data_IF_386858304869
#
_entry.id   IF_386858304869
#
_cell.length_a   1.000
_cell.length_b   1.000
_cell.length_c   1.000
_cell.angle_alpha   90.00
_cell.angle_beta   90.00
_cell.angle_gamma   90.00
#
_symmetry.space_group_name_H-M   'P 1'
#
loop_
_entity.id
_entity.type
_entity.pdbx_description
1 polymer ?
#
# COMPACT_ATOMS: atom_id res chain seq x y z
N UNK A 1 -32.72 2.89 8.44
CA UNK A 1 -31.36 2.49 7.96
C UNK A 1 -32.07 2.08 6.27
N UNK A 2 -31.31 3.11 5.16
CA UNK A 2 -31.97 2.63 3.84
C UNK A 2 -31.39 1.59 3.98
N UNK A 3 -31.68 0.65 2.77
CA UNK A 3 -31.04 -0.22 2.13
C UNK A 3 -29.38 0.22 1.27
N UNK A 4 -28.11 0.17 1.88
CA UNK A 4 -27.43 0.37 1.11
C UNK A 4 -26.94 -0.41 -0.75
N UNK A 5 -27.14 -0.10 -1.32
CA UNK A 5 -26.70 -0.35 -2.95
C UNK A 5 -25.42 -1.68 -2.66
N UNK A 6 -25.34 -2.10 -3.71
CA UNK A 6 -24.35 -3.68 -4.03
C UNK A 6 -22.87 -2.72 -3.04
N UNK A 7 -22.46 -3.77 -3.06
CA UNK A 7 -20.88 -3.58 -2.76
C UNK A 7 -20.05 -3.43 -3.57
N UNK A 8 -19.15 -2.50 -3.77
CA UNK A 8 -18.33 -1.95 -5.00
C UNK A 8 -17.01 -1.01 -4.78
N UNK A 9 -16.77 -0.71 -6.15
CA UNK A 9 -15.89 0.40 -5.75
C UNK A 9 -16.49 1.80 -5.83
N UNK A 10 -16.58 3.37 -5.76
CA UNK A 10 -16.56 4.06 -6.41
C UNK A 10 -15.49 5.44 -6.54
N UNK A 11 -16.19 5.36 -7.75
CA UNK A 11 -14.96 7.08 -8.14
C UNK A 11 -15.19 7.92 -8.60
N UNK A 12 -15.53 8.96 -8.48
CA UNK A 12 -16.09 10.31 -8.55
C UNK A 12 -17.82 9.90 -8.74
N UNK A 13 -18.14 9.81 -10.05
CA UNK A 13 -19.65 9.96 -10.29
C UNK A 13 -20.17 8.06 -10.54
N UNK A 14 -18.77 7.40 -10.87
CA UNK A 14 -18.60 6.10 -11.32
C UNK A 14 -18.74 5.03 -10.02
N UNK A 15 -19.65 4.15 -10.67
CA UNK A 15 -19.50 2.92 -9.65
C UNK A 15 -19.28 1.48 -10.40
N UNK A 16 -18.97 0.33 -10.05
CA UNK A 16 -18.68 -0.82 -10.54
C UNK A 16 -18.83 -1.64 -9.36
N UNK A 17 -19.54 -2.85 -9.23
CA UNK A 17 -20.16 -3.47 -8.10
C UNK A 17 -18.67 -4.45 -8.31
N UNK A 18 -18.56 -5.15 -6.57
CA UNK A 18 -17.77 -6.50 -7.05
C UNK A 18 -17.93 -7.32 -7.90
N UNK A 19 -19.26 -8.17 -8.16
CA UNK A 19 -19.32 -9.12 -9.39
C UNK A 19 -18.65 -8.59 -10.59
N UNK A 20 -19.28 -7.26 -11.36
CA UNK A 20 -18.67 -6.81 -12.52
C UNK A 20 -17.12 -6.60 -12.19
N UNK A 21 -16.14 -5.95 -11.36
CA UNK A 21 -15.10 -6.41 -11.45
C UNK A 21 -14.04 -7.93 -11.81
N UNK A 22 -14.88 -8.44 -10.40
CA UNK A 22 -14.47 -9.85 -10.49
C UNK A 22 -14.68 -10.39 -12.34
N UNK A 23 -15.90 -10.37 -12.58
CA UNK A 23 -16.06 -10.73 -13.85
C UNK A 23 -15.39 -10.31 -15.56
N UNK A 24 -14.99 -9.08 -15.13
CA UNK A 24 -14.08 -8.20 -15.82
C UNK A 24 -12.28 -8.99 -15.52
N UNK A 25 -12.03 -8.81 -14.30
CA UNK A 25 -10.78 -9.98 -13.67
C UNK A 25 -10.51 -11.25 -14.30
N UNK A 26 -12.25 -12.12 -14.28
CA UNK A 26 -12.00 -13.52 -15.18
C UNK A 26 -11.63 -13.45 -16.70
N UNK A 27 -11.61 -12.35 -17.34
CA UNK A 27 -11.93 -12.24 -18.57
C UNK A 27 -10.34 -11.49 -18.92
N UNK A 28 -9.76 -10.65 -18.09
CA UNK A 28 -8.37 -10.05 -18.05
C UNK A 28 -7.72 -11.71 -17.67
N UNK A 29 -8.08 -12.48 -16.84
CA UNK A 29 -6.92 -13.34 -16.82
C UNK A 29 -6.79 -14.33 -18.13
N UNK A 30 -8.37 -14.44 -18.74
CA UNK A 30 -8.32 -15.06 -19.80
C UNK A 30 -7.60 -14.77 -21.23
N UNK A 31 -7.57 -13.02 -21.52
CA UNK A 31 -6.63 -12.78 -22.21
C UNK A 31 -5.16 -12.69 -21.85
N UNK A 32 -5.29 -12.22 -20.36
CA UNK A 32 -3.85 -12.95 -20.16
C UNK A 32 -3.06 -13.99 -20.37
N UNK A 33 -3.13 -15.03 -20.23
CA UNK A 33 -3.02 -16.73 -20.32
C UNK A 33 -3.28 -16.59 -22.10
N UNK A 34 -4.01 -16.12 -22.96
CA UNK A 34 -3.69 -16.01 -24.03
C UNK A 34 -2.54 -15.52 -24.65
N UNK A 35 -2.27 -14.79 -24.30
CA UNK A 35 -0.63 -13.75 -24.38
C UNK A 35 0.60 -14.77 -23.79
N UNK A 36 0.23 -15.83 -23.12
CA UNK A 36 1.43 -16.29 -22.64
C UNK A 36 1.45 -16.39 -20.96
N UNK A 37 0.62 -15.59 -20.38
CA UNK A 37 1.05 -15.42 -18.65
C UNK A 37 0.70 -16.62 -18.26
N UNK A 38 1.47 -17.17 -17.26
CA UNK A 38 1.67 -18.27 -16.33
C UNK A 38 1.93 -17.81 -15.30
N UNK A 39 1.81 -19.14 -14.51
CA UNK A 39 2.21 -19.22 -12.79
C UNK A 39 3.42 -18.45 -12.93
N UNK A 40 4.20 -17.34 -12.07
CA UNK A 40 5.74 -17.29 -11.47
C UNK A 40 5.77 -15.98 -12.93
N UNK A 41 4.84 -15.56 -14.00
CA UNK A 41 5.30 -14.47 -14.34
C UNK A 41 4.40 -13.27 -13.83
N UNK A 42 5.32 -12.60 -14.44
CA UNK A 42 5.04 -10.34 -14.11
C UNK A 42 3.74 -9.96 -15.16
N UNK A 43 2.77 -9.30 -14.65
CA UNK A 43 2.06 -8.45 -15.09
C UNK A 43 2.05 -7.16 -14.40
N UNK A 44 3.01 -6.10 -15.12
CA UNK A 44 2.91 -5.14 -14.35
C UNK A 44 1.30 -3.34 -14.66
N UNK A 45 1.64 -2.96 -13.92
CA UNK A 45 0.52 -2.07 -14.18
C UNK A 45 0.93 -0.71 -13.76
N UNK A 46 0.97 0.44 -14.30
CA UNK A 46 0.70 1.85 -14.10
C UNK A 46 -0.54 2.34 -14.27
N UNK A 47 -0.78 2.28 -12.67
CA UNK A 47 -2.31 2.80 -12.84
C UNK A 47 -2.70 4.17 -11.92
N UNK A 48 -3.36 4.86 -11.63
CA UNK A 48 -3.57 5.93 -10.22
C UNK A 48 -4.89 4.84 -10.00
N UNK A 49 -5.23 4.95 -8.63
CA UNK A 49 -6.20 4.06 -8.16
C UNK A 49 -7.53 4.20 -8.67
N UNK A 50 -8.13 3.07 -9.35
CA UNK A 50 -9.08 2.86 -10.23
C UNK A 50 -9.52 1.44 -10.51
N UNK A 51 -10.82 1.29 -11.09
CA UNK A 51 -11.73 0.05 -11.27
C UNK A 51 -10.18 -1.29 -12.23
N UNK A 52 -9.48 -0.58 -13.09
CA UNK A 52 -8.50 -1.55 -13.79
C UNK A 52 -7.36 -2.43 -12.58
N UNK A 53 -7.18 -0.94 -11.55
CA UNK A 53 -6.18 -1.53 -10.80
C UNK A 53 -6.35 -2.83 -10.18
N UNK A 54 -7.75 -3.20 -9.49
CA UNK A 54 -8.33 -4.03 -9.11
C UNK A 54 -8.40 -5.56 -9.52
N UNK A 55 -9.29 -5.14 -11.07
CA UNK A 55 -9.25 -5.73 -11.95
C UNK A 55 -7.98 -6.49 -12.03
N UNK A 56 -6.59 -5.86 -12.45
CA UNK A 56 -5.80 -6.32 -12.70
C UNK A 56 -4.97 -7.55 -11.84
N UNK A 57 -5.08 -6.62 -10.89
CA UNK A 57 -4.42 -7.76 -9.54
C UNK A 57 -4.95 -8.75 -9.04
N UNK A 58 -6.41 -8.86 -10.14
CA UNK A 58 -7.28 -9.74 -9.58
C UNK A 58 -6.68 -11.41 -10.66
N UNK A 59 -6.85 -10.37 -12.12
CA UNK A 59 -6.99 -11.21 -12.89
C UNK A 59 -5.15 -12.14 -13.38
N UNK A 60 -4.01 -11.46 -12.37
CA UNK A 60 -2.67 -12.18 -12.39
C UNK A 60 -2.77 -12.67 -11.35
N UNK A 61 -3.47 -12.65 -10.10
CA UNK A 61 -3.22 -13.36 -9.28
C UNK A 61 -4.44 -15.08 -9.85
N UNK A 62 -5.28 -14.83 -10.18
CA UNK A 62 -6.18 -16.28 -10.31
C UNK A 62 -5.00 -17.02 -11.28
N UNK A 63 -4.24 -16.28 -12.30
CA UNK A 63 -3.13 -17.41 -12.71
C UNK A 63 -2.07 -17.76 -11.97
N UNK A 64 -1.48 -17.13 -10.81
CA UNK A 64 -0.57 -17.34 -10.13
C UNK A 64 0.76 -16.37 -10.59
N UNK A 65 0.30 -15.45 -11.08
CA UNK A 65 1.22 -14.42 -11.22
C UNK A 65 1.23 -13.28 -11.04
N UNK A 66 2.76 -12.27 -10.94
CA UNK A 66 2.82 -11.35 -9.65
C UNK A 66 2.09 -10.19 -10.54
N UNK A 67 1.29 -9.45 -9.29
CA UNK A 67 0.64 -8.14 -10.02
C UNK A 67 2.26 -7.29 -9.48
N UNK A 68 3.10 -6.43 -10.70
CA UNK A 68 3.91 -5.82 -10.46
C UNK A 68 3.42 -3.80 -10.53
N UNK A 69 2.92 -3.42 -9.25
CA UNK A 69 2.23 -2.03 -9.50
C UNK A 69 3.51 -1.11 -9.62
N UNK A 70 3.81 0.09 -10.34
CA UNK A 70 4.80 0.42 -10.76
C UNK A 70 4.27 2.04 -10.22
N UNK A 71 5.26 2.74 -9.70
CA UNK A 71 5.08 4.03 -8.91
C UNK A 71 4.82 4.98 -10.39
N UNK A 72 3.85 5.87 -10.19
CA UNK A 72 3.49 7.01 -11.19
C UNK A 72 4.26 7.67 -11.62
N UNK A 73 5.42 8.14 -10.67
CA UNK A 73 6.43 9.45 -10.89
C UNK A 73 7.28 8.89 -11.07
N UNK A 74 8.01 7.99 -11.45
CA UNK A 74 9.07 7.02 -12.36
C UNK A 74 8.92 7.86 -13.69
N UNK A 75 10.19 7.45 -13.84
CA UNK A 75 11.13 8.27 -15.25
C UNK A 75 11.03 7.23 -16.33
N UNK A 76 11.02 7.07 -17.45
CA UNK A 76 11.17 6.26 -18.23
C UNK A 76 12.16 4.90 -17.84
N UNK A 77 13.65 5.35 -17.60
CA UNK A 77 14.36 4.30 -17.12
C UNK A 77 14.36 3.85 -16.12
N UNK A 78 13.43 3.97 -14.98
CA UNK A 78 13.04 3.55 -13.70
C UNK A 78 11.71 3.30 -13.80
N UNK A 79 11.22 2.86 -14.76
CA UNK A 79 9.98 2.01 -15.38
C UNK A 79 10.70 1.19 -16.10
N UNK A 80 11.51 1.43 -17.05
CA UNK A 80 11.66 0.74 -18.13
C UNK A 80 12.94 -1.06 -17.01
N UNK A 81 13.65 -0.10 -16.01
CA UNK A 81 14.37 -1.22 -14.97
C UNK A 81 13.12 -2.10 -14.39
N UNK A 82 12.14 -1.56 -13.96
CA UNK A 82 11.23 -2.47 -13.39
C UNK A 82 10.80 -3.41 -13.99
N UNK A 83 10.17 -3.27 -15.25
CA UNK A 83 9.94 -4.10 -16.22
C UNK A 83 10.60 -5.07 -16.66
N UNK A 84 11.94 -5.05 -16.97
CA UNK A 84 13.15 -5.86 -17.30
C UNK A 84 13.39 -6.57 -16.11
N UNK A 85 13.18 -6.18 -14.84
CA UNK A 85 14.05 -7.11 -13.85
C UNK A 85 12.79 -8.14 -13.56
N UNK A 86 11.47 -7.60 -13.30
CA UNK A 86 10.41 -8.28 -13.29
C UNK A 86 10.15 -9.72 -14.56
N UNK A 87 10.61 -8.89 -15.63
CA UNK A 87 10.49 -9.47 -17.02
C UNK A 87 8.77 -9.77 -17.36
N UNK A 88 8.41 -7.96 -17.08
CA UNK A 88 7.09 -8.16 -17.38
C UNK A 88 6.23 -8.37 -18.78
N UNK A 89 5.73 -9.48 -19.17
CA UNK A 89 4.85 -9.48 -20.17
C UNK A 89 3.41 -8.89 -20.42
N UNK A 90 3.14 -8.07 -19.58
CA UNK A 90 2.10 -7.21 -20.19
C UNK A 90 2.58 -5.92 -19.14
N UNK A 91 2.21 -4.85 -20.11
CA UNK A 91 1.81 -3.40 -18.78
C UNK A 91 0.50 -3.26 -18.76
N UNK A 92 0.10 -3.03 -18.07
CA UNK A 92 -1.25 -2.02 -17.81
C UNK A 92 -1.33 -1.03 -17.39
N UNK A 93 -1.55 0.43 -18.09
CA UNK A 93 -1.33 1.36 -18.20
C UNK A 93 -1.93 2.84 -18.52
N UNK A 94 -2.37 3.38 -17.36
CA UNK A 94 -3.11 4.60 -17.52
C UNK A 94 -2.50 5.48 -19.27
N UNK A 95 -3.41 6.35 -19.91
CA UNK A 95 -3.08 6.88 -21.18
C UNK A 95 -1.86 7.77 -21.00
N UNK A 96 -2.25 9.04 -20.14
CA UNK A 96 -1.22 9.83 -19.57
C UNK A 96 0.15 9.27 -19.11
N UNK A 97 0.21 8.20 -18.49
CA UNK A 97 1.35 7.58 -17.58
C UNK A 97 2.20 6.83 -19.11
N UNK A 98 1.67 6.27 -19.75
CA UNK A 98 1.87 5.87 -21.48
C UNK A 98 2.52 6.56 -22.09
N UNK A 99 2.04 8.08 -21.77
CA UNK A 99 2.87 8.62 -22.73
C UNK A 99 4.24 9.20 -21.98
N UNK A 100 4.35 9.20 -20.51
CA UNK A 100 5.32 9.56 -19.97
C UNK A 100 6.35 8.62 -20.39
N UNK A 101 6.06 7.00 -19.79
CA UNK A 101 6.81 6.26 -20.29
C UNK A 101 7.80 5.51 -21.22
N UNK A 102 6.62 5.74 -22.47
CA UNK A 102 6.29 4.85 -23.89
C UNK A 102 8.49 4.38 -23.76
N UNK A 103 8.84 5.75 -23.64
CA UNK A 103 10.66 5.28 -24.31
C UNK A 103 10.97 4.44 -23.42
N UNK A 104 10.68 3.91 -21.89
CA UNK A 104 11.42 2.92 -21.61
C UNK A 104 10.79 1.85 -21.51
N UNK A 105 9.89 1.45 -22.29
CA UNK A 105 8.69 0.23 -22.16
C UNK A 105 9.88 -0.75 -23.12
N UNK A 106 10.05 -1.56 -22.71
CA UNK A 106 10.75 -2.65 -23.50
C UNK A 106 9.86 -3.53 -24.61
N UNK A 107 10.88 -3.51 -25.36
CA UNK A 107 9.74 -3.72 -26.76
C UNK A 107 9.04 -5.22 -26.94
N UNK A 108 9.22 -5.93 -25.99
CA UNK A 108 8.75 -7.35 -25.83
C UNK A 108 7.25 -7.35 -25.28
N UNK A 109 7.23 -5.96 -24.32
CA UNK A 109 6.21 -5.78 -23.56
C UNK A 109 5.14 -5.62 -24.20
N UNK A 110 3.51 -6.53 -23.75
CA UNK A 110 2.04 -6.20 -24.56
C UNK A 110 1.57 -5.17 -23.93
N UNK A 111 1.42 -3.75 -24.21
CA UNK A 111 0.93 -2.52 -23.35
C UNK A 111 -0.52 -2.46 -23.90
N UNK A 112 -1.30 -2.72 -22.84
CA UNK A 112 -3.00 -2.44 -22.73
C UNK A 112 -2.86 -0.91 -21.56
N UNK A 113 -3.83 -0.28 -22.73
CA UNK A 113 -4.02 1.52 -22.15
C UNK A 113 -5.24 1.27 -21.12
N UNK A 114 -5.35 2.25 -20.17
CA UNK A 114 -6.65 2.66 -19.53
C UNK A 114 -6.91 3.88 -19.77
N UNK A 115 -7.99 4.49 -20.38
CA UNK A 115 -8.45 6.06 -20.65
C UNK A 115 -8.21 6.01 -19.25
N UNK A 116 -8.17 7.51 -19.04
CA UNK A 116 -7.74 8.44 -17.93
C UNK A 116 -9.30 8.48 -17.57
N UNK A 117 -10.37 8.31 -16.33
CA UNK A 117 -11.37 8.62 -16.41
C UNK A 117 -11.45 10.21 -15.75
N UNK A 118 -12.64 10.59 -16.16
CA UNK A 118 -12.82 11.85 -16.10
C UNK A 118 -12.85 12.93 -14.64
N UNK A 119 -12.44 12.09 -13.52
CA UNK A 119 -12.19 12.53 -12.09
C UNK A 119 -10.86 12.21 -11.63
N UNK A 120 -10.46 11.28 -12.40
CA UNK A 120 -8.90 11.57 -11.97
C UNK A 120 -8.03 12.37 -13.41
N UNK A 121 -9.12 12.44 -14.42
CA UNK A 121 -8.59 14.11 -14.86
C UNK A 121 -8.37 15.27 -14.88
N UNK A 122 -10.08 16.03 -13.98
CA UNK A 122 -10.00 16.78 -13.19
C UNK A 122 -9.45 17.00 -12.24
N UNK A 123 -9.03 15.95 -11.16
CA UNK A 123 -7.55 15.97 -9.99
C UNK A 123 -6.46 16.42 -10.59
N UNK A 124 -5.88 15.95 -11.59
CA UNK A 124 -4.13 16.36 -11.89
C UNK A 124 -4.55 17.48 -13.13
N UNK A 125 -5.51 18.02 -14.02
CA UNK A 125 -6.00 19.34 -14.24
C UNK A 125 -5.23 18.84 -15.86
N UNK A 126 -5.58 17.66 -16.14
CA UNK A 126 -5.13 17.00 -17.24
C UNK A 126 -5.77 17.31 -18.72
N UNK A 127 -5.51 17.64 -19.88
CA UNK A 127 -6.16 18.33 -21.24
C UNK A 127 -6.74 16.67 -21.82
N UNK A 128 -8.44 16.58 -22.31
CA UNK A 128 -8.49 15.77 -22.79
C UNK A 128 -7.74 14.70 -23.91
N UNK A 129 -7.11 15.57 -24.60
CA UNK A 129 -5.98 14.65 -25.32
C UNK A 129 -5.09 13.89 -24.81
N UNK A 130 -5.05 14.13 -23.59
CA UNK A 130 -3.98 13.15 -22.88
C UNK A 130 -4.57 12.32 -22.09
N UNK A 131 -5.85 11.88 -22.29
CA UNK A 131 -7.44 10.79 -21.41
C UNK A 131 -7.41 10.42 -22.26
N UNK A 132 -7.27 9.94 -23.11
CA UNK A 132 -7.76 8.89 -24.39
C UNK A 132 -6.60 7.96 -24.82
N UNK A 133 -6.54 6.57 -25.16
CA UNK A 133 -5.85 5.61 -25.67
C UNK A 133 -5.24 6.32 -26.82
N UNK A 134 -3.76 6.33 -27.04
CA UNK A 134 -3.20 6.52 -28.52
C UNK A 134 -3.73 5.14 -29.24
N UNK A 135 -3.64 6.00 -30.82
CA UNK A 135 -3.81 5.06 -31.46
C UNK A 135 -3.06 4.49 -32.03
N UNK A 136 -3.77 3.15 -32.14
CA UNK A 136 -3.20 1.55 -32.63
C UNK A 136 -2.74 0.70 -31.22
N UNK A 137 -2.88 1.60 -30.02
CA UNK A 137 -3.00 0.73 -28.71
C UNK A 137 -3.91 0.24 -28.07
N UNK A 138 -4.28 -0.94 -27.71
CA UNK A 138 -5.39 -1.55 -27.21
C UNK A 138 -5.75 -1.30 -25.91
N UNK A 139 -7.24 -0.93 -25.70
CA UNK A 139 -7.24 -0.77 -24.34
C UNK A 139 -7.57 -1.75 -23.55
N UNK A 140 -7.74 -1.49 -22.58
CA UNK A 140 -8.26 -2.58 -21.37
C UNK A 140 -9.64 -2.84 -21.46
N UNK A 141 -9.84 -2.02 -21.64
CA UNK A 141 -11.93 -2.15 -21.84
C UNK A 141 -12.10 -3.11 -23.16
N UNK A 142 -11.30 -2.86 -24.30
CA UNK A 142 -11.75 -3.78 -25.54
C UNK A 142 -11.10 -4.90 -25.13
N UNK A 143 -9.54 -5.02 -24.76
CA UNK A 143 -9.43 -6.39 -24.38
C UNK A 143 -9.76 -6.99 -23.72
N UNK A 144 -10.19 -6.93 -22.08
CA UNK A 144 -11.26 -7.65 -21.70
C UNK A 144 -12.82 -8.03 -22.54
N UNK A 145 -13.42 -7.45 -23.03
CA UNK A 145 -14.68 -6.91 -23.74
C UNK A 145 -14.12 -8.04 -24.77
N UNK A 146 -12.77 -8.50 -25.28
CA UNK A 146 -12.45 -9.58 -25.74
C UNK A 146 -12.16 -11.08 -25.91
N UNK A 147 -11.78 -10.91 -24.52
CA UNK A 147 -11.04 -12.17 -23.58
C UNK A 147 -12.37 -13.01 -23.29
N UNK A 148 -12.60 -14.12 -23.53
CA UNK A 148 -12.76 -15.40 -22.69
C UNK A 148 -12.54 -15.36 -21.21
N UNK A 149 -13.43 -15.23 -20.51
CA UNK A 149 -13.31 -15.70 -18.82
C UNK A 149 -12.29 -16.72 -18.56
N UNK A 150 -11.06 -16.54 -17.94
CA UNK A 150 -10.34 -17.99 -17.49
C UNK A 150 -11.61 -18.75 -16.61
N UNK A 151 -11.82 -20.48 -16.71
CA UNK A 151 -12.16 -20.76 -16.23
C UNK A 151 -11.90 -21.69 -15.45
N UNK A 152 -10.66 -21.72 -15.64
CA UNK A 152 -9.29 -22.73 -14.88
C UNK A 152 -9.61 -22.43 -13.53
N UNK A 153 -9.60 -23.22 -12.51
CA UNK A 153 -9.22 -23.05 -11.08
C UNK A 153 -8.36 -21.45 -10.45
N UNK A 154 -8.33 -20.87 -10.06
CA UNK A 154 -7.02 -20.31 -9.35
C UNK A 154 -5.82 -20.77 -8.81
N UNK A 155 -4.84 -20.38 -9.46
CA UNK A 155 -3.51 -20.82 -8.92
C UNK A 155 -3.68 -19.90 -7.56
N UNK A 156 -2.53 -20.50 -6.80
CA UNK A 156 -1.38 -20.12 -5.76
C UNK A 156 -1.65 -18.72 -5.95
N UNK A 157 -2.07 -17.98 -4.79
CA UNK A 157 -1.61 -16.35 -5.45
C UNK A 157 -0.53 -15.96 -4.46
N UNK A 158 0.58 -15.28 -5.11
CA UNK A 158 1.62 -14.69 -5.09
C UNK A 158 1.69 -13.18 -4.63
N UNK A 159 0.65 -12.98 -4.98
CA UNK A 159 0.11 -11.19 -4.43
C UNK A 159 0.98 -10.16 -5.44
N UNK A 160 1.18 -9.63 -4.78
CA UNK A 160 1.97 -8.06 -5.47
C UNK A 160 3.24 -8.19 -5.46
N UNK A 161 4.06 -7.82 -6.55
CA UNK A 161 5.35 -7.50 -6.31
C UNK A 161 5.89 -5.67 -5.73
N UNK A 162 6.23 -5.81 -4.97
CA UNK A 162 5.94 -4.28 -4.46
C UNK A 162 7.82 -4.28 -5.01
N UNK A 163 8.25 -3.11 -5.37
CA UNK A 163 9.26 -2.56 -5.81
C UNK A 163 9.67 -1.61 -4.47
N UNK A 164 10.73 -2.00 -3.72
CA UNK A 164 11.05 -1.00 -2.18
C UNK A 164 11.93 -0.20 -2.88
N UNK A 165 12.29 1.02 -2.01
CA UNK A 165 13.66 2.12 -2.32
C UNK A 165 14.81 0.66 -1.73
N UNK A 166 15.48 0.36 -2.12
CA UNK A 166 16.32 -0.56 -1.93
C UNK A 166 17.54 0.70 -0.97
N UNK A 167 18.06 0.09 -0.30
CA UNK A 167 19.77 1.26 0.66
C UNK A 167 20.63 1.16 -0.49
N UNK A 168 20.76 0.69 -1.96
CA UNK A 168 21.75 0.45 -2.56
C UNK A 168 21.61 1.09 -4.53
N UNK A 169 20.62 2.06 -3.95
CA UNK A 169 20.36 2.79 -5.27
C UNK A 169 18.92 2.61 -6.18
N UNK A 170 18.87 1.64 -6.23
CA UNK A 170 17.66 1.17 -7.28
C UNK A 170 16.65 -0.13 -6.38
N UNK A 171 15.38 0.16 -7.02
CA UNK A 171 14.36 -0.30 -6.44
C UNK A 171 15.05 -2.05 -6.18
N UNK A 172 13.89 -2.77 -5.79
CA UNK A 172 14.24 -4.26 -5.14
C UNK A 172 12.30 -4.89 -5.12
N UNK A 173 12.59 -5.77 -6.30
CA UNK A 173 11.08 -6.30 -6.31
C UNK A 173 11.08 -7.35 -4.95
N UNK A 174 9.77 -7.09 -3.64
CA UNK A 174 9.66 -7.55 -2.86
C UNK A 174 8.86 -9.09 -3.51
N UNK A 175 9.33 -10.25 -3.77
CA UNK A 175 9.19 -11.32 -4.03
C UNK A 175 8.56 -12.47 -2.79
N UNK A 176 6.98 -12.84 -2.71
CA UNK A 176 6.57 -13.42 -1.83
C UNK A 176 6.68 -15.31 -2.69
N UNK A 177 6.42 -15.84 -1.32
CA UNK A 177 6.74 -17.28 -1.93
C UNK A 177 4.68 -17.37 -2.14
N UNK A 178 4.45 -18.33 -3.03
CA UNK A 178 2.86 -18.63 -2.99
C UNK A 178 2.41 -18.91 -1.73
N UNK A 179 1.21 -18.83 -1.52
CA UNK A 179 0.47 -18.90 -0.13
C UNK A 179 -0.74 -20.10 0.04
N UNK A 180 -1.11 -20.84 0.57
CA UNK A 180 -2.38 -21.52 0.27
C UNK A 180 -3.58 -20.63 0.93
N UNK A 181 -4.67 -20.74 0.78
CA UNK A 181 -5.70 -19.96 0.77
C UNK A 181 -6.34 -19.89 2.18
N UNK A 182 -5.95 -21.08 3.08
CA UNK A 182 -6.00 -21.38 4.10
C UNK A 182 -5.22 -20.08 4.89
N UNK A 183 -3.59 -20.02 4.65
CA UNK A 183 -2.34 -19.23 4.82
C UNK A 183 -3.20 -17.53 4.19
N UNK A 184 -3.49 -17.25 3.43
CA UNK A 184 -3.98 -16.68 2.86
C UNK A 184 -5.35 -15.32 3.67
N UNK A 185 -6.48 -16.73 4.14
CA UNK A 185 -7.31 -16.22 5.19
C UNK A 185 -6.80 -16.02 6.27
N UNK A 186 -6.23 -16.59 6.68
CA UNK A 186 -5.20 -16.31 8.36
C UNK A 186 -4.49 -15.27 7.88
N UNK A 187 -3.94 -14.46 7.00
CA UNK A 187 -2.91 -13.51 7.29
C UNK A 187 -3.88 -12.35 7.00
N UNK A 188 -4.96 -12.58 6.37
CA UNK A 188 -6.24 -11.20 6.33
C UNK A 188 -7.19 -11.02 7.29
N UNK A 189 -7.30 -12.31 8.29
CA UNK A 189 -8.22 -12.02 9.22
C UNK A 189 -7.02 -11.04 10.40
N UNK A 190 -5.72 -11.64 10.49
CA UNK A 190 -4.94 -11.22 11.34
C UNK A 190 -4.24 -9.71 11.36
N UNK A 191 -4.32 -9.21 9.62
CA UNK A 191 -3.88 -8.15 9.58
C UNK A 191 -5.38 -7.01 9.30
N UNK A 192 -6.48 -8.11 9.57
CA UNK A 192 -7.48 -7.19 9.62
C UNK A 192 -7.88 -6.48 10.83
N UNK A 193 -7.25 -7.26 12.03
CA UNK A 193 -7.80 -7.44 13.42
C UNK A 193 -6.62 -5.56 13.73
N UNK A 194 -5.27 -5.18 13.04
CA UNK A 194 -5.01 -3.93 13.04
C UNK A 194 -5.30 -2.86 12.30
N UNK A 195 -6.02 -3.26 11.28
CA UNK A 195 -6.77 -2.39 10.05
C UNK A 195 -7.66 -2.03 10.10
N UNK A 196 -8.86 -2.95 11.12
CA UNK A 196 -10.32 -2.40 11.26
C UNK A 196 -10.96 -2.75 10.28
N UNK A 197 -10.25 -4.16 9.38
CA UNK A 197 -10.71 -4.31 8.05
C UNK A 197 -11.58 -6.00 8.56
N UNK A 198 -12.92 -6.15 8.52
CA UNK A 198 -13.68 -7.21 8.94
C UNK A 198 -14.79 -7.15 7.97
N UNK A 199 -15.40 -8.37 7.85
CA UNK A 199 -16.40 -8.43 6.83
C UNK A 199 -17.53 -7.90 7.60
N UNK A 200 -17.91 -6.41 7.63
CA UNK A 200 -18.76 -6.17 8.44
C UNK A 200 -19.49 -5.19 6.92
N UNK A 201 -20.91 -5.47 6.43
CA UNK A 201 -21.34 -4.50 4.97
C UNK A 201 -21.34 -3.09 5.42
N UNK A 202 -21.09 -2.71 7.01
CA UNK A 202 -21.31 -1.36 7.28
C UNK A 202 -20.29 -0.53 7.17
N UNK A 203 -19.14 -1.31 6.95
CA UNK A 203 -17.62 -0.74 6.43
C UNK A 203 -17.68 0.19 5.47
N UNK A 204 -17.53 1.26 5.09
CA UNK A 204 -16.47 1.94 4.12
C UNK A 204 -15.85 2.57 3.70
N UNK A 205 -14.91 1.83 3.05
CA UNK A 205 -13.27 2.07 3.04
C UNK A 205 -12.88 3.54 2.11
N UNK A 206 -12.24 4.23 2.45
CA UNK A 206 -11.12 5.35 1.44
C UNK A 206 -10.02 5.01 1.41
N UNK A 207 -10.20 5.24 0.27
CA UNK A 207 -8.72 4.93 -0.72
C UNK A 207 -8.11 6.18 -1.27
N UNK A 208 -7.14 6.83 -0.58
CA UNK A 208 -6.85 7.96 -0.35
C UNK A 208 -5.19 7.86 -1.13
N UNK A 209 -4.87 6.92 -0.76
CA UNK A 209 -3.04 6.67 -0.97
C UNK A 209 -2.79 6.18 -2.00
N UNK A 210 -2.03 5.94 -2.72
CA UNK A 210 -1.62 4.78 -3.92
C UNK A 210 -1.44 3.95 -3.77
N UNK A 211 -2.24 2.82 -4.60
CA UNK A 211 -1.64 1.21 -4.57
C UNK A 211 -0.42 0.79 -4.83
N UNK A 212 0.54 1.20 -5.58
CA UNK A 212 1.39 1.41 -5.99
C UNK A 212 2.35 1.12 -4.62
N UNK A 213 2.48 1.66 -3.90
CA UNK A 213 2.56 0.95 -2.38
C UNK A 213 2.44 0.04 -1.97
N UNK A 214 3.14 -1.02 -1.09
CA UNK A 214 2.51 -2.18 -0.34
C UNK A 214 1.12 -1.91 0.85
N UNK A 215 1.52 -0.51 1.28
CA UNK A 215 0.11 -0.38 2.54
C UNK A 215 -1.01 -0.32 1.96
N UNK A 216 -0.99 1.05 0.87
CA UNK A 216 -2.14 1.10 0.37
C UNK A 216 -3.12 -0.18 -0.56
N UNK A 217 -2.04 -0.42 -1.26
CA UNK A 217 -2.53 -1.95 -1.95
C UNK A 217 -2.94 -3.16 -1.07
N UNK A 218 -2.25 -3.58 -0.02
CA UNK A 218 -2.50 -4.44 0.55
C UNK A 218 -4.13 -4.04 1.33
N UNK A 219 -4.29 -3.18 1.92
CA UNK A 219 -6.02 -2.23 2.47
C UNK A 219 -6.25 -2.33 1.45
N UNK A 220 -6.33 -2.29 0.14
CA UNK A 220 -7.30 -2.07 -0.67
C UNK A 220 -7.75 -3.42 -1.40
N UNK A 221 -6.97 -4.21 -1.47
CA UNK A 221 -7.38 -5.76 -1.75
C UNK A 221 -7.43 -6.55 -0.77
N UNK A 222 -7.61 -6.08 0.55
CA UNK A 222 -7.99 -6.80 1.78
C UNK A 222 -9.28 -5.94 1.82
N UNK A 223 -9.60 -4.93 1.71
CA UNK A 223 -10.95 -4.38 1.09
C UNK A 223 -12.10 -5.05 0.46
N UNK A 224 -11.60 -5.18 -0.57
CA UNK A 224 -12.06 -6.15 -1.74
C UNK A 224 -12.37 -7.53 -1.63
N UNK A 225 -10.93 -8.35 -1.06
CA UNK A 225 -11.63 -9.58 -0.37
C UNK A 225 -12.53 -9.93 0.45
N UNK A 226 -13.05 -8.83 1.40
CA UNK A 226 -13.45 -8.68 2.34
C UNK A 226 -15.22 -8.31 1.52
N UNK A 227 -15.51 -8.10 0.52
CA UNK A 227 -16.33 -7.76 0.03
C UNK A 227 -17.21 -6.00 0.46
N UNK A 228 -16.44 -4.97 1.06
CA UNK A 228 -16.94 -4.19 1.44
C UNK A 228 -16.51 -2.91 0.59
N UNK A 229 -17.29 -1.88 0.86
CA UNK A 229 -17.92 -0.68 0.13
C UNK A 229 -16.46 0.20 0.06
N UNK A 230 -16.04 0.60 -0.84
CA UNK A 230 -14.58 1.50 -1.23
C UNK A 230 -14.86 2.54 -2.30
N UNK A 231 -14.46 3.74 -1.29
CA UNK A 231 -14.29 5.02 -2.28
C UNK A 231 -13.06 5.18 -2.68
N UNK A 232 -12.98 5.76 -3.88
CA UNK A 232 -11.78 5.86 -4.50
C UNK A 232 -11.29 7.77 -4.28
N UNK A 233 -10.30 8.42 -3.70
CA UNK A 233 -9.63 9.59 -4.01
C UNK A 233 -9.07 9.94 -4.93
N UNK A 234 -8.94 10.67 -5.93
CA UNK A 234 -8.24 10.30 -7.34
C UNK A 234 -7.14 10.73 -7.21
N UNK A 235 -6.98 12.15 -6.09
CA UNK A 235 -5.84 12.70 -5.32
C UNK A 235 -5.88 13.10 -4.73
N UNK A 236 -4.99 12.38 -3.21
CA UNK A 236 -5.05 13.61 -1.90
C UNK A 236 -5.15 15.02 -1.97
N UNK A 237 -6.26 15.34 -1.72
CA UNK A 237 -6.25 16.30 -1.72
C UNK A 237 -7.27 16.99 -0.28
N UNK A 238 -6.95 17.54 0.80
CA UNK A 238 -7.36 17.49 2.47
C UNK A 238 -9.14 18.12 2.33
N UNK A 239 -9.51 18.90 1.63
CA UNK A 239 -10.77 19.43 1.76
C UNK A 239 -11.67 18.03 1.35
N UNK A 240 -11.07 17.55 -0.34
CA UNK A 240 -11.63 16.75 -0.49
C UNK A 240 -12.04 15.55 0.16
N UNK A 241 -10.97 15.42 0.75
CA UNK A 241 -11.27 13.99 1.62
C UNK A 241 -12.27 14.56 2.87
N UNK A 242 -12.18 14.76 3.32
CA UNK A 242 -13.56 15.15 4.43
C UNK A 242 -15.04 15.69 3.37
N UNK A 243 -15.10 15.84 2.65
CA UNK A 243 -16.10 16.39 1.60
C UNK A 243 -16.37 14.48 1.43
N UNK A 244 -15.45 13.48 1.11
CA UNK A 244 -15.72 12.28 0.62
C UNK A 244 -16.31 11.40 2.27
N UNK A 245 -15.83 12.04 3.18
CA UNK A 245 -16.02 11.19 4.40
C UNK A 245 -17.60 11.78 4.41
N UNK A 246 -17.99 12.97 4.61
CA UNK A 246 -19.72 13.21 5.36
C UNK A 246 -20.04 12.63 3.96
N UNK A 247 -19.96 12.75 2.52
CA UNK A 247 -20.95 12.15 1.25
C UNK A 247 -21.22 10.88 1.56
N UNK A 248 -20.24 9.95 1.54
CA UNK A 248 -20.24 8.43 1.30
C UNK A 248 -20.46 7.67 2.77
N UNK A 249 -19.83 8.83 4.16
CA UNK A 249 -20.20 8.49 5.25
C UNK A 249 -19.03 6.86 5.49
N UNK A 250 -17.84 7.46 5.39
CA UNK A 250 -16.65 6.78 5.59
C UNK A 250 -16.81 5.73 6.50
N UNK A 251 -16.22 4.55 6.86
CA UNK A 251 -15.88 4.78 8.10
C UNK A 251 -14.61 4.09 8.34
N UNK A 252 -13.49 3.45 7.21
CA UNK A 252 -12.43 3.65 7.54
C UNK A 252 -11.42 4.12 6.84
N UNK A 253 -10.09 3.91 6.93
CA UNK A 253 -9.13 4.53 5.60
C UNK A 253 -7.70 4.36 6.54
N UNK A 254 -6.84 4.16 5.39
CA UNK A 254 -5.39 3.94 6.02
C UNK A 254 -5.34 5.43 5.46
N UNK A 255 -3.90 6.45 6.21
CA UNK A 255 -3.53 7.60 5.57
C UNK A 255 -2.26 7.34 6.36
N UNK A 256 -1.45 8.70 6.03
CA UNK A 256 0.07 9.06 6.24
C UNK A 256 0.39 10.27 6.82
N UNK A 257 1.29 10.23 7.64
CA UNK A 257 1.19 11.20 8.55
C UNK A 257 1.32 12.68 7.95
N UNK A 258 2.12 12.99 6.58
CA UNK A 258 1.82 14.33 6.08
C UNK A 258 0.58 14.78 5.48
N UNK A 259 -0.39 13.66 5.41
CA UNK A 259 -1.54 13.92 5.15
C UNK A 259 -2.40 14.69 6.32
N UNK A 260 -2.22 13.86 7.64
CA UNK A 260 -2.17 14.70 8.84
C UNK A 260 -1.78 16.03 8.83
N UNK A 261 -0.50 16.55 8.84
CA UNK A 261 -0.41 17.92 8.64
C UNK A 261 -0.76 18.38 7.30
N UNK A 262 -1.60 18.14 6.56
CA UNK A 262 -2.30 18.88 5.21
C UNK A 262 -3.52 19.20 5.64
N UNK A 263 -4.39 17.86 6.69
CA UNK A 263 -5.79 18.41 7.08
C UNK A 263 -5.62 19.21 8.27
N UNK A 264 -4.59 19.07 8.92
CA UNK A 264 -4.78 20.04 10.32
C UNK A 264 -4.34 21.53 9.98
N UNK A 265 -3.75 21.88 8.58
CA UNK A 265 -3.24 23.03 8.06
C UNK A 265 -4.74 24.10 7.40
N UNK A 266 -6.07 22.72 7.25
CA UNK A 266 -7.06 23.79 6.64
C UNK A 266 -7.77 24.56 8.02
N UNK A 267 -8.16 25.64 7.78
CA UNK A 267 -8.87 26.58 7.93
C UNK A 267 -10.07 26.11 8.85
N UNK A 268 -10.20 26.27 10.35
CA UNK A 268 -10.76 26.18 11.26
C UNK A 268 -12.54 25.77 10.24
N UNK A 269 -13.28 26.97 10.01
CA UNK A 269 -14.32 26.69 9.21
C UNK A 269 -14.65 25.61 8.50
N UNK A 270 -13.51 25.10 7.52
CA UNK A 270 -13.68 23.95 6.27
C UNK A 270 -13.24 22.93 7.36
N UNK A 271 -12.77 22.88 8.32
CA UNK A 271 -12.74 21.35 9.36
C UNK A 271 -13.92 21.27 9.93
N UNK A 272 -15.31 22.39 10.43
CA UNK A 272 -16.21 22.50 10.91
C UNK A 272 -17.63 22.36 9.75
N UNK A 273 -17.13 22.16 8.59
CA UNK A 273 -18.14 22.48 7.77
C UNK A 273 -18.75 20.93 7.56
N UNK A 274 -18.20 19.83 7.10
CA UNK A 274 -17.77 18.31 7.19
C UNK A 274 -18.36 17.92 8.34
N UNK A 275 -19.75 16.53 8.64
CA UNK A 275 -19.92 15.81 9.11
C UNK A 275 -18.73 14.48 9.30
N UNK A 276 -18.10 14.76 9.95
CA UNK A 276 -16.99 13.14 10.25
C UNK A 276 -17.12 12.09 11.03
N UNK A 277 -18.62 12.19 11.49
CA UNK A 277 -18.75 11.16 12.63
C UNK A 277 -19.27 9.80 12.30
N UNK A 278 -19.38 9.51 11.34
CA UNK A 278 -19.25 8.19 10.48
C UNK A 278 -17.60 7.27 10.94
N UNK A 279 -16.64 8.05 11.01
CA UNK A 279 -15.56 7.23 11.47
C UNK A 279 -14.95 6.65 12.69
N UNK A 280 -15.36 5.58 12.02
CA UNK A 280 -14.40 4.26 13.30
C UNK A 280 -13.34 3.73 13.06
N UNK A 281 -12.45 4.14 12.37
CA UNK A 281 -10.84 3.18 12.51
C UNK A 281 -10.27 4.20 11.31
N UNK A 282 -9.29 4.87 11.65
CA UNK A 282 -8.21 5.25 10.58
C UNK A 282 -6.98 4.37 11.40
N UNK A 283 -6.27 3.91 10.26
CA UNK A 283 -4.93 3.68 10.28
C UNK A 283 -4.07 3.89 9.68
N UNK A 284 -2.36 4.69 10.57
CA UNK A 284 -1.91 5.33 9.76
C UNK A 284 0.24 4.96 10.13
N UNK A 285 0.76 4.73 9.33
CA UNK A 285 2.29 4.19 9.29
C UNK A 285 2.84 4.72 8.12
N UNK A 286 3.81 4.33 7.83
CA UNK A 286 4.78 3.99 6.61
C UNK A 286 5.78 5.38 7.08
N UNK A 287 5.84 6.02 8.31
CA UNK A 287 6.31 7.54 8.32
C UNK A 287 6.38 7.84 9.71
N UNK A 288 7.22 8.03 9.93
CA UNK A 288 7.17 8.65 11.64
C UNK A 288 6.69 9.59 11.62
N UNK A 289 5.49 9.61 12.64
CA UNK A 289 4.26 10.92 13.21
C UNK A 289 4.35 11.52 14.43
N UNK A 290 5.04 12.98 13.94
CA UNK A 290 5.25 14.13 15.43
C UNK A 290 3.91 13.71 16.43
N UNK A 291 4.23 13.69 17.84
CA UNK A 291 3.20 13.43 18.74
C UNK A 291 2.53 14.30 18.58
N UNK A 292 2.46 15.77 18.63
CA UNK A 292 1.98 16.83 19.00
C UNK A 292 0.74 16.58 17.60
N UNK A 293 1.32 16.23 16.15
CA UNK A 293 0.64 16.10 15.44
C UNK A 293 -0.75 14.92 15.43
N UNK A 294 -0.30 13.53 16.28
CA UNK A 294 -0.88 12.56 16.42
C UNK A 294 -2.31 13.32 17.24
N UNK A 295 -1.32 13.92 18.71
CA UNK A 295 -2.54 14.42 19.23
C UNK A 295 -3.63 14.86 18.91
N UNK A 296 -3.53 16.29 18.38
CA UNK A 296 -4.44 17.42 17.50
C UNK A 296 -5.34 16.48 16.67
N UNK A 297 -4.90 15.30 15.93
CA UNK A 297 -5.59 14.64 14.85
C UNK A 297 -6.79 13.75 16.06
N UNK A 298 -6.13 13.20 17.02
CA UNK A 298 -6.96 12.52 18.06
C UNK A 298 -8.68 13.53 18.70
N UNK A 299 -7.70 14.78 19.00
CA UNK A 299 -8.59 15.93 19.39
C UNK A 299 -9.54 16.10 18.62
N UNK A 300 -9.46 15.97 17.26
CA UNK A 300 -10.40 16.71 16.32
C UNK A 300 -11.16 15.01 15.74
N UNK A 301 -10.69 13.83 15.51
CA UNK A 301 -11.56 13.36 15.02
C UNK A 301 -12.07 12.14 16.38
N UNK A 302 -11.57 12.44 17.05
CA UNK A 302 -12.11 11.05 18.40
C UNK A 302 -11.13 9.96 18.65
N UNK A 303 -11.00 8.74 19.57
CA UNK A 303 -10.04 8.16 19.42
C UNK A 303 -10.07 6.43 18.77
N UNK A 304 -10.48 7.44 17.28
CA UNK A 304 -10.00 6.23 16.02
C UNK A 304 -8.88 6.21 15.38
N UNK A 305 -7.94 6.90 15.65
CA UNK A 305 -6.84 7.01 15.55
C UNK A 305 -5.66 6.08 15.60
N UNK A 306 -5.23 4.37 15.11
CA UNK A 306 -4.38 4.23 14.81
C UNK A 306 -3.25 3.64 14.33
N UNK A 307 -2.16 3.06 15.20
CA UNK A 307 -0.77 3.32 14.27
C UNK A 307 -0.28 1.76 14.00
N UNK A 308 0.49 1.82 13.18
CA UNK A 308 0.95 0.14 13.09
C UNK A 308 2.86 0.61 12.27
N UNK A 309 3.82 -0.37 13.08
CA UNK A 309 4.82 -0.33 12.56
C UNK A 309 5.54 -1.77 11.60
N UNK A 310 5.98 -1.45 10.86
CA UNK A 310 6.33 -3.15 9.99
C UNK A 310 6.95 -2.05 8.33
N UNK A 311 7.34 -3.28 7.45
CA UNK A 311 7.84 -2.61 6.20
C UNK A 311 6.95 -3.96 5.06
N UNK A 312 7.72 -3.51 3.99
CA UNK A 312 7.36 -4.41 2.85
C UNK A 312 7.14 -6.10 3.43
N UNK A 313 8.26 -5.82 3.70
CA UNK A 313 9.26 -7.48 3.61
C UNK A 313 8.23 -8.05 4.89
N UNK A 314 8.11 -7.40 5.73
CA UNK A 314 7.72 -7.91 7.22
C UNK A 314 6.14 -8.08 7.91
N UNK A 315 5.91 -7.09 7.14
CA UNK A 315 3.87 -6.46 7.37
C UNK A 315 4.04 -5.67 8.41
N UNK A 316 2.94 -6.01 9.08
CA UNK A 316 2.40 -5.36 10.15
C UNK A 316 3.37 -5.90 11.55
N UNK A 317 3.82 -5.26 12.52
CA UNK A 317 4.62 -6.54 13.76
C UNK A 317 4.63 -5.50 14.78
N UNK A 318 4.01 -4.11 14.81
CA UNK A 318 3.75 -3.28 16.05
C UNK A 318 2.62 -2.56 15.81
N UNK A 319 1.99 -2.15 16.81
CA UNK A 319 0.93 -1.30 16.80
C UNK A 319 0.25 -0.81 18.36
N UNK A 320 -0.49 0.46 17.85
CA UNK A 320 -1.01 0.81 18.85
C UNK A 320 -2.50 1.15 18.71
N UNK A 321 -3.04 1.84 19.82
CA UNK A 321 -4.55 2.78 19.08
C UNK A 321 -4.39 4.07 20.26
N UNK A 322 -5.44 5.22 19.77
CA UNK A 322 -5.44 6.45 20.21
C UNK A 322 -4.97 6.52 21.78
N UNK A 323 -5.56 5.41 22.86
CA UNK A 323 -5.38 5.28 24.02
C UNK A 323 -3.97 5.40 24.81
N UNK A 324 -3.31 4.53 24.13
CA UNK A 324 -1.71 4.27 23.79
C UNK A 324 -1.20 5.39 23.38
N UNK A 325 -0.94 5.72 22.34
CA UNK A 325 -0.51 7.28 21.44
C UNK A 325 -0.84 7.90 22.72
N UNK A 326 -1.45 8.10 23.42
CA UNK A 326 -1.87 9.53 24.08
C UNK A 326 -0.80 9.07 26.19
N UNK A 327 -1.07 8.08 25.81
CA UNK A 327 -0.11 7.47 27.45
C UNK A 327 1.11 7.22 27.41
N UNK A 328 1.81 7.17 25.99
CA UNK A 328 3.04 7.16 25.64
C UNK A 328 3.49 7.71 24.25
N UNK A 329 3.50 9.11 24.34
CA UNK A 329 3.86 10.06 22.99
C UNK A 329 5.41 9.99 22.16
N UNK A 330 4.99 9.74 21.25
CA UNK A 330 6.33 9.25 20.16
C UNK A 330 6.17 7.73 20.27
N UNK A 331 6.09 6.80 20.96
CA UNK A 331 5.99 5.55 20.71
C UNK A 331 5.06 4.90 19.27
N UNK A 332 5.65 3.84 18.56
CA UNK A 332 5.18 3.61 17.44
C UNK A 332 4.65 2.14 17.90
N UNK A 333 4.17 1.75 19.39
CA UNK A 333 3.43 0.77 19.90
C UNK A 333 4.12 -0.52 20.47
N UNK A 334 3.53 -1.39 20.90
CA UNK A 334 4.20 -2.85 21.11
C UNK A 334 4.30 -4.16 20.03
N UNK A 335 4.91 -5.31 20.14
CA UNK A 335 4.36 -6.16 19.31
C UNK A 335 3.12 -6.99 18.99
N UNK A 336 3.04 -7.01 18.13
CA UNK A 336 1.27 -7.96 17.66
C UNK A 336 1.71 -9.63 18.11
N UNK A 337 0.46 -9.94 18.22
CA UNK A 337 0.46 -11.49 18.34
C UNK A 337 0.98 -12.21 17.48
N UNK A 338 1.81 -12.80 17.78
CA UNK A 338 2.45 -14.11 16.56
C UNK A 338 3.87 -13.32 16.26
N UNK A 339 3.96 -12.00 16.21
CA UNK A 339 5.01 -11.51 15.63
C UNK A 339 6.48 -11.30 16.50
N UNK A 340 7.56 -10.98 15.96
CA UNK A 340 8.74 -11.74 16.57
C UNK A 340 9.73 -10.26 16.08
N UNK A 341 10.48 -9.65 17.37
CA UNK A 341 11.25 -8.57 17.43
C UNK A 341 11.97 -8.73 18.21
N UNK A 342 13.79 -8.24 17.52
CA UNK A 342 14.84 -8.40 18.52
C UNK A 342 15.52 -6.98 18.28
N UNK A 343 16.21 -6.41 19.11
CA UNK A 343 17.09 -5.00 19.14
C UNK A 343 18.35 -5.39 19.21
N UNK A 344 19.17 -5.66 18.09
CA UNK A 344 20.53 -5.54 18.09
C UNK A 344 21.76 -5.03 18.68
N UNK A 345 22.80 -5.02 18.90
CA UNK A 345 24.00 -4.34 18.73
C UNK A 345 24.63 -4.73 17.30
N UNK A 346 25.84 -3.77 17.23
CA UNK A 346 27.28 -4.09 15.75
C UNK A 346 27.00 -5.24 15.51
N UNK A 347 27.45 -6.49 16.75
CA UNK A 347 27.95 -7.75 16.70
C UNK A 347 26.51 -8.70 16.99
N UNK A 348 25.39 -8.17 16.68
CA UNK A 348 23.65 -9.30 16.93
C UNK A 348 23.82 -9.38 17.97
N UNK A 349 24.02 -8.73 18.81
CA UNK A 349 23.72 -9.33 20.48
C UNK A 349 22.58 -8.54 20.51
N UNK A 350 21.38 -9.14 21.21
CA UNK A 350 20.88 -7.96 21.67
C UNK A 350 21.04 -7.13 22.88
N UNK A 351 20.26 -5.83 22.84
CA UNK A 351 20.80 -4.79 23.25
C UNK A 351 19.59 -5.00 24.93
N UNK A 352 20.35 -4.20 26.28
CA UNK A 352 19.33 -4.15 27.35
C UNK A 352 18.39 -3.30 27.21
N UNK A 353 17.52 -3.69 27.59
CA UNK A 353 15.95 -2.62 27.73
C UNK A 353 16.12 -1.50 27.98
N UNK A 354 16.34 -0.34 26.76
CA UNK A 354 16.39 1.10 27.18
C UNK A 354 17.13 1.54 26.33
N UNK A 355 18.06 0.17 25.84
CA UNK A 355 19.08 0.72 24.51
C UNK A 355 19.03 0.81 23.37
N UNK A 356 19.83 1.78 22.28
CA UNK A 356 19.36 1.98 21.47
C UNK A 356 19.87 0.93 20.34
N UNK A 357 19.05 0.09 19.58
CA UNK A 357 19.80 -1.01 18.64
C UNK A 357 19.46 -1.06 16.97
N UNK A 358 19.92 -1.93 16.45
CA UNK A 358 19.67 -2.24 14.80
C UNK A 358 17.78 -3.21 15.31
N UNK A 359 16.68 -3.13 14.32
CA UNK A 359 15.51 -3.45 14.95
C UNK A 359 15.27 -4.79 13.92
N UNK A 360 14.95 -5.69 14.14
CA UNK A 360 14.70 -7.01 13.38
C UNK A 360 13.69 -7.47 13.50
N UNK A 361 12.81 -7.64 12.07
CA UNK A 361 11.51 -7.94 12.66
C UNK A 361 11.18 -9.54 11.86
N UNK A 362 10.38 -9.75 12.68
CA UNK A 362 9.39 -10.59 11.66
C UNK A 362 7.57 -10.93 11.81
N UNK A 363 6.70 -10.62 10.82
CA UNK A 363 5.23 -10.11 11.06
C UNK A 363 4.47 -12.22 11.33
N UNK A 364 3.52 -11.85 11.63
CA UNK A 364 2.97 -12.81 12.05
C UNK A 364 2.36 -13.53 10.54
N UNK A 365 2.53 -14.98 10.50
CA UNK A 365 1.23 -15.45 9.31
C UNK A 365 2.21 -14.89 7.97
N UNK A 366 3.11 -14.66 7.89
CA UNK A 366 3.57 -13.87 6.37
C UNK A 366 4.33 -15.05 5.23
N UNK A 367 4.05 -15.14 4.15
CA UNK A 367 4.92 -15.59 3.30
C UNK A 367 6.44 -15.71 3.71
N UNK A 368 7.03 -16.57 3.45
CA UNK A 368 8.48 -16.41 3.51
C UNK A 368 8.76 -14.82 1.86
N UNK A 369 9.77 -14.32 1.84
CA UNK A 369 10.20 -13.35 0.55
C UNK A 369 11.47 -13.66 0.15
N UNK A 370 11.90 -13.39 -0.71
CA UNK A 370 13.23 -12.92 -1.25
C UNK A 370 13.07 -11.35 -1.86
N UNK A 371 13.87 -10.99 -2.62
CA UNK A 371 14.29 -9.99 -3.55
C UNK A 371 14.22 -10.75 -4.82
N UNK A 372 13.55 -10.02 -5.80
CA UNK A 372 13.65 -10.29 -7.02
C UNK A 372 14.66 -10.71 -7.83
N UNK A 373 15.55 -11.37 -8.37
CA UNK A 373 16.90 -11.78 -8.94
C UNK A 373 18.24 -11.22 -7.49
N UNK A 374 17.71 -11.14 -6.62
CA UNK A 374 18.81 -10.76 -5.06
C UNK A 374 18.59 -11.80 -4.08
N UNK A 375 18.94 -13.10 -4.14
CA UNK A 375 19.07 -13.36 -2.80
C UNK A 375 20.26 -13.26 -1.95
N UNK A 376 21.28 -12.56 -2.45
CA UNK A 376 22.59 -12.11 -1.81
C UNK A 376 21.88 -11.33 -0.91
N UNK A 377 21.26 -10.09 -1.02
CA UNK A 377 20.52 -9.10 -0.57
C UNK A 377 19.22 -9.86 0.58
N UNK A 378 19.18 -10.57 0.62
CA UNK A 378 17.81 -11.45 1.43
C UNK A 378 18.92 -12.11 2.55
N UNK A 379 19.74 -12.73 2.15
CA UNK A 379 20.60 -12.94 3.30
C UNK A 379 21.39 -11.94 3.65
N UNK A 380 21.86 -11.03 3.49
CA UNK A 380 22.72 -9.63 3.81
C UNK A 380 21.68 -8.78 5.13
N UNK A 381 20.27 -8.97 5.12
CA UNK A 381 19.45 -8.62 5.62
C UNK A 381 18.86 -9.33 7.13
N UNK A 382 19.19 -10.36 7.04
CA UNK A 382 18.61 -11.32 7.65
C UNK A 382 19.50 -12.04 9.69
N UNK A 383 18.62 -12.17 10.05
CA UNK A 383 19.24 -12.47 11.28
C UNK A 383 18.27 -13.79 11.66
N UNK A 384 18.67 -14.78 11.40
CA UNK A 384 17.88 -16.23 11.49
C UNK A 384 16.50 -15.43 10.92
N UNK A 385 15.49 -15.97 11.33
CA UNK A 385 14.21 -15.97 10.64
C UNK A 385 13.66 -14.65 10.71
N UNK A 386 14.39 -13.61 11.02
CA UNK A 386 14.32 -11.90 10.92
C UNK A 386 14.62 -11.28 10.40
N UNK A 387 14.34 -10.22 9.85
CA UNK A 387 15.17 -9.12 8.58
C UNK A 387 14.96 -8.12 9.51
N UNK A 388 15.91 -6.99 8.90
CA UNK A 388 16.53 -5.73 8.81
C UNK A 388 15.83 -4.75 7.82
N UNK A 389 15.07 -3.67 8.11
CA UNK A 389 15.02 -2.42 6.83
C UNK A 389 15.79 -1.56 7.43
N UNK A 390 17.03 -1.41 8.09
CA UNK A 390 17.84 -0.77 8.81
C UNK A 390 17.39 0.57 9.34
N UNK A 391 16.10 0.46 10.48
CA UNK A 391 15.63 0.36 11.16
C UNK A 391 16.35 0.89 12.81
N UNK A 392 16.26 1.90 13.54
CA UNK A 392 16.95 1.92 14.64
C UNK A 392 16.28 2.62 15.73
N UNK A 393 16.12 1.67 17.20
CA UNK A 393 15.15 2.13 17.56
C UNK A 393 15.67 1.73 19.43
N UNK A 394 14.75 1.80 20.39
CA UNK A 394 14.67 1.04 21.92
C UNK A 394 13.48 0.45 22.16
N UNK A 395 13.28 -0.12 23.04
CA UNK A 395 12.25 -0.98 23.93
C UNK A 395 11.98 0.17 25.37
N UNK A 396 10.75 0.36 25.57
CA UNK A 396 10.83 1.07 27.25
C UNK A 396 10.52 -0.12 27.86
N UNK A 397 11.14 0.19 29.46
CA UNK A 397 10.49 -1.05 30.05
C UNK A 397 9.10 -1.29 30.39
N UNK A 398 7.94 -0.73 29.66
CA UNK A 398 6.42 -1.45 29.68
C UNK A 398 6.57 -2.14 28.36
N UNK A 399 7.56 -2.34 27.06
CA UNK A 399 7.18 -2.79 25.63
C UNK A 399 7.23 -2.68 24.60
N UNK A 400 7.09 -0.88 24.61
CA UNK A 400 6.60 0.27 23.74
C UNK A 400 7.90 0.38 23.24
N UNK A 401 7.64 0.37 21.63
CA UNK A 401 8.93 0.50 20.67
C UNK A 401 9.04 2.14 20.38
N UNK A 402 10.29 2.73 20.45
CA UNK A 402 10.55 3.67 20.05
C UNK A 402 11.33 3.68 19.10
N UNK A 403 11.10 4.27 17.67
CA UNK A 403 11.83 4.41 16.44
C UNK A 403 12.93 6.08 16.80
N UNK A 404 13.98 5.30 16.33
CA UNK A 404 15.14 6.35 16.51
C UNK A 404 15.18 7.45 14.99
N UNK A 405 15.64 6.27 14.16
CA UNK A 405 15.30 7.19 12.73
C UNK A 405 16.27 4.88 12.07
N UNK A 406 16.85 5.72 10.61
CA UNK A 406 17.37 4.96 9.91
C UNK A 406 18.93 4.73 10.03
N UNK A 407 19.68 3.88 10.43
CA UNK A 407 20.79 3.51 10.26
C UNK A 407 21.69 4.07 9.29
N UNK A 408 21.25 4.28 8.39
CA UNK A 408 21.80 4.92 7.11
C UNK A 408 21.44 6.77 7.21
N UNK A 409 20.56 6.91 7.70
CA UNK A 409 20.42 8.54 8.08
C UNK A 409 21.23 9.30 9.33
N UNK A 410 21.22 8.74 9.91
CA UNK A 410 22.27 9.13 11.46
C UNK A 410 23.29 9.29 10.80
N UNK A 411 23.79 10.64 11.09
CA UNK A 411 24.66 11.83 11.45
C UNK A 411 25.69 11.30 12.42
N UNK A 412 26.98 10.92 12.68
CA UNK A 412 27.93 10.69 13.35
C UNK A 412 29.10 11.70 13.01
N UNK A 413 28.82 12.63 14.45
CA UNK A 413 29.63 13.59 14.48
C UNK A 413 30.34 13.91 16.25
N UNK A 414 31.92 14.08 15.84
CA UNK A 414 32.56 13.79 16.86
C UNK A 414 32.49 12.62 18.35
N UNK A 415 32.11 11.63 17.44
CA UNK A 415 31.61 10.43 18.21
C UNK A 415 29.79 9.97 18.86
N UNK A 416 29.19 11.24 18.56
CA UNK A 416 27.65 11.21 18.95
C UNK A 416 26.75 10.75 18.01
N UNK A 417 26.09 9.95 18.17
CA UNK A 417 25.07 9.64 17.16
C UNK A 417 23.92 10.11 16.89
N UNK A 418 23.83 11.40 16.08
CA UNK A 418 22.66 12.28 15.70
C UNK A 418 21.98 11.79 14.82
N UNK A 419 20.22 11.99 15.74
CA UNK A 419 18.99 11.21 14.59
C UNK A 419 18.30 12.28 14.00
N UNK A 420 18.72 12.04 12.45
CA UNK A 420 17.62 14.04 11.95
C UNK A 420 15.91 13.71 12.37
N UNK A 421 15.35 12.58 12.38
CA UNK A 421 14.04 12.33 12.60
C UNK A 421 14.01 13.04 14.02
N UNK A 422 14.54 13.01 14.82
CA UNK A 422 14.19 14.18 16.05
C UNK A 422 14.57 15.22 15.93
N UNK A 423 15.10 15.92 15.45
CA UNK A 423 15.23 17.15 14.99
C UNK A 423 14.02 17.58 14.09
N UNK A 424 13.50 16.74 13.44
CA UNK A 424 12.63 16.49 12.38
C UNK A 424 11.33 17.04 12.73
N UNK A 425 10.68 16.08 14.10
CA UNK A 425 9.44 15.95 14.65
C UNK A 425 9.35 17.66 15.59
N UNK A 426 10.55 18.52 16.02
CA UNK A 426 10.10 19.34 16.81
C UNK A 426 10.11 20.71 15.25
N UNK A 427 10.09 20.45 14.08
CA UNK A 427 10.27 21.82 13.69
C UNK A 427 8.99 21.42 12.06
N UNK A 428 8.28 20.35 12.43
CA UNK A 428 6.92 20.22 11.75
C UNK A 428 5.74 20.42 12.58
#
# INVERSE_FOLDING_TARGET
>A
MTARGPAGVTSGERFRSWPEILANAARGAGGFAALGVAEDDSVALMLRNDFATFEVNVAAGQLGAYAVPINWHFTPEEAGYILADCRAKVLVVHADLHAQIAPGIPAQVKVLVVAVPDEIAAAYGMPADRCAAPAGLETWDAFVAASASNVQPPRLSRGSMIYTSGTTGRPKGVRRRPSTPELQVKSALEVGKYWGLVADPSIVVLMNGPMYHSAPAAYGMGSARLGLSVVLQARFEAEDMLRLIARHGVTHMHIVPTMFVRLLRLPDAVKQEYDLSSLRWVTHGAAPCAPAVKRQMIDWWGPVINEYYGATETGIVVWHDSAEALRKPGTVGHVVDGALMRIVDEQGRDVQQGEIGEIYLRGPNLSEFTYNNDDAKRREVALGDLVTVGDVGYQDPDGYLFLCDRKRDMIISGGVNIYPAEIESVLI
#
